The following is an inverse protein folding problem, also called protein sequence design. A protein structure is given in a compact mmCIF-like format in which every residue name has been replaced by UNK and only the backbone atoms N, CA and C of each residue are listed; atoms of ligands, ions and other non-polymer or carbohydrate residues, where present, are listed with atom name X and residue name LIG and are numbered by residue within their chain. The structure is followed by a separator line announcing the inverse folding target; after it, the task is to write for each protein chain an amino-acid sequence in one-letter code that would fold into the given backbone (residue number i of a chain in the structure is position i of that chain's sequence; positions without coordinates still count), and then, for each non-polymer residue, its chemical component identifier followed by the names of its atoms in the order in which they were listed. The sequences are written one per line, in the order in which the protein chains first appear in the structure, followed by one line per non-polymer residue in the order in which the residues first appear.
data_IF_856554024025
#
_entry.id   IF_856554024025
#
_cell.length_a   1.000
_cell.length_b   1.000
_cell.length_c   1.000
_cell.angle_alpha   90.00
_cell.angle_beta   90.00
_cell.angle_gamma   90.00
#
_symmetry.space_group_name_H-M   'P 1'
#
loop_
_entity.id
_entity.type
_entity.pdbx_description
1 polymer ?
#
# COMPACT_ATOMS: atom_id res chain seq x y z
N UNK A 1 23.38 31.78 37.82
CA UNK A 1 24.51 32.57 37.18
C UNK A 1 24.29 33.97 37.82
N UNK A 2 23.54 34.62 37.96
CA UNK A 2 23.79 36.71 38.23
C UNK A 2 24.40 36.26 39.71
N UNK A 3 25.47 35.42 40.54
CA UNK A 3 26.03 35.89 41.58
C UNK A 3 27.66 36.03 41.24
N UNK A 4 27.87 36.15 39.84
CA UNK A 4 29.29 36.41 39.49
C UNK A 4 29.21 37.91 39.16
N UNK A 5 30.04 38.80 39.50
CA UNK A 5 31.02 39.80 39.49
C UNK A 5 31.05 40.18 37.68
N UNK A 6 30.45 39.65 36.66
CA UNK A 6 30.69 39.62 35.54
C UNK A 6 31.52 40.70 34.57
N UNK A 7 31.32 41.47 35.03
CA UNK A 7 31.91 43.37 34.63
C UNK A 7 32.59 43.54 35.93
N UNK A 8 34.21 43.21 35.62
CA UNK A 8 35.05 43.61 34.81
C UNK A 8 36.30 42.85 34.43
N UNK A 9 35.97 41.36 34.25
CA UNK A 9 36.85 40.41 34.19
C UNK A 9 36.70 39.94 32.52
N UNK A 10 37.94 40.08 31.38
CA UNK A 10 37.69 39.32 30.17
C UNK A 10 36.50 38.20 29.98
N UNK A 11 36.86 36.84 31.24
CA UNK A 11 35.88 36.03 30.88
C UNK A 11 34.99 36.23 31.37
N UNK A 12 34.37 37.15 32.07
CA UNK A 12 32.52 37.32 32.42
C UNK A 12 32.45 37.81 31.01
N UNK A 13 32.97 38.71 30.11
CA UNK A 13 32.72 39.40 29.02
C UNK A 13 32.18 38.08 27.63
N UNK A 14 33.24 37.42 28.28
CA UNK A 14 33.14 35.99 26.89
C UNK A 14 31.54 34.79 27.35
N UNK A 15 30.89 34.83 28.03
CA UNK A 15 29.83 34.27 28.90
C UNK A 15 28.49 35.56 28.88
N UNK A 16 29.07 36.61 28.63
CA UNK A 16 27.50 37.06 28.31
C UNK A 16 27.66 37.36 26.92
N UNK A 17 28.59 36.90 26.04
CA UNK A 17 28.64 37.22 24.34
C UNK A 17 28.12 35.63 23.91
N UNK A 18 28.30 34.75 25.25
CA UNK A 18 27.90 33.26 24.44
C UNK A 18 26.32 33.42 24.63
N UNK A 19 25.87 34.24 25.73
CA UNK A 19 24.33 34.31 25.78
C UNK A 19 23.97 34.61 25.02
N UNK A 20 24.22 35.90 24.79
CA UNK A 20 23.91 37.05 23.45
C UNK A 20 24.05 36.03 21.80
N UNK A 21 24.70 35.69 21.22
CA UNK A 21 24.61 34.64 20.27
C UNK A 21 23.63 33.38 20.22
N UNK A 22 23.89 32.91 21.71
CA UNK A 22 22.39 32.07 21.72
C UNK A 22 21.57 32.37 21.67
N UNK A 23 20.71 33.39 22.29
CA UNK A 23 19.49 34.14 22.10
C UNK A 23 19.27 34.61 20.68
N UNK A 24 20.18 35.40 20.15
CA UNK A 24 20.11 35.77 18.30
C UNK A 24 20.12 34.56 17.21
N UNK A 25 21.07 33.61 17.74
CA UNK A 25 20.59 32.48 17.10
C UNK A 25 19.56 31.73 17.04
N UNK A 26 18.64 31.55 18.13
CA UNK A 26 17.22 30.93 18.54
C UNK A 26 16.22 32.12 18.07
N UNK A 27 16.33 33.32 18.04
CA UNK A 27 15.81 34.26 17.47
C UNK A 27 16.05 33.95 15.96
N UNK A 28 16.79 33.82 15.67
CA UNK A 28 17.10 33.99 13.74
C UNK A 28 16.20 33.01 12.97
N UNK A 29 16.60 31.68 13.99
CA UNK A 29 16.13 30.01 13.98
C UNK A 29 14.75 30.24 13.62
N UNK A 30 13.79 30.74 14.22
CA UNK A 30 12.28 30.92 14.25
C UNK A 30 12.36 32.09 13.20
N UNK A 31 12.51 32.78 12.73
CA UNK A 31 12.57 33.96 12.13
C UNK A 31 12.94 33.58 10.43
N UNK A 32 14.04 32.35 10.10
CA UNK A 32 14.19 31.62 8.93
C UNK A 32 13.13 30.82 8.84
N UNK A 33 12.29 29.75 9.53
CA UNK A 33 11.27 28.90 9.43
C UNK A 33 10.46 29.22 9.01
N UNK A 34 9.96 30.93 9.18
CA UNK A 34 8.65 31.96 9.01
C UNK A 34 9.13 32.31 7.52
N UNK A 35 10.29 32.69 7.12
CA UNK A 35 10.34 33.52 6.00
C UNK A 35 11.27 32.09 4.99
N UNK A 36 10.43 31.85 3.97
CA UNK A 36 11.01 30.37 3.18
C UNK A 36 12.34 31.56 1.74
N UNK A 37 13.03 32.36 2.19
CA UNK A 37 14.21 32.77 1.35
C UNK A 37 15.30 32.11 1.73
N UNK A 38 15.62 31.60 0.46
CA UNK A 38 17.22 30.92 0.61
C UNK A 38 18.23 31.55 1.31
N UNK A 39 18.15 32.69 1.30
CA UNK A 39 19.48 34.01 1.44
C UNK A 39 19.03 34.00 3.01
N UNK A 40 18.43 34.18 3.58
CA UNK A 40 18.47 33.72 5.08
C UNK A 40 18.42 32.56 5.83
N UNK A 41 18.47 31.83 4.76
CA UNK A 41 18.81 30.08 5.58
C UNK A 41 20.71 30.17 5.47
N UNK A 42 20.87 30.54 4.30
CA UNK A 42 22.63 30.47 4.26
C UNK A 42 22.89 31.19 5.44
N UNK A 43 22.93 32.00 5.73
CA UNK A 43 22.97 33.22 6.40
C UNK A 43 22.93 32.62 7.98
N UNK A 44 21.38 31.87 8.46
CA UNK A 44 21.55 31.49 9.85
C UNK A 44 22.17 30.40 9.66
N UNK A 45 22.63 29.36 8.64
CA UNK A 45 23.77 27.90 9.21
C UNK A 45 25.30 28.86 9.23
N UNK A 46 25.61 29.32 8.64
CA UNK A 46 26.56 30.23 8.71
C UNK A 46 27.23 30.56 10.21
N UNK A 47 25.96 31.37 10.55
CA UNK A 47 25.82 31.84 12.09
C UNK A 47 25.38 30.36 13.19
N UNK A 48 24.73 30.00 12.76
CA UNK A 48 24.73 28.58 13.61
C UNK A 48 26.42 28.08 13.69
N UNK A 49 26.48 27.38 13.10
CA UNK A 49 28.07 26.87 12.83
C UNK A 49 29.04 27.64 13.65
N UNK A 50 29.23 28.93 13.51
CA UNK A 50 30.19 30.02 14.26
C UNK A 50 29.83 30.37 15.69
N UNK A 51 28.38 30.29 15.76
CA UNK A 51 28.03 30.04 17.18
C UNK A 51 28.41 28.98 18.22
N UNK A 52 28.09 27.31 17.05
CA UNK A 52 28.35 26.22 18.00
C UNK A 52 30.10 25.95 18.50
N UNK A 53 30.82 26.29 17.18
CA UNK A 53 32.52 26.54 16.90
C UNK A 53 32.85 27.36 18.82
N UNK A 54 32.14 28.36 18.76
CA UNK A 54 32.58 29.19 19.80
C UNK A 54 31.89 29.22 21.07
N UNK A 55 30.89 28.15 21.29
CA UNK A 55 30.08 27.35 22.48
C UNK A 55 31.42 26.42 22.97
N UNK A 56 31.54 26.00 22.01
CA UNK A 56 32.41 24.18 21.94
C UNK A 56 33.90 24.86 22.71
N UNK A 57 34.81 26.27 22.34
CA UNK A 57 36.05 26.73 22.73
C UNK A 57 35.82 27.23 23.68
N UNK A 58 34.26 28.05 24.48
CA UNK A 58 34.37 28.47 25.64
C UNK A 58 34.24 27.39 26.54
N UNK A 59 33.50 26.12 26.47
CA UNK A 59 33.31 24.81 27.27
C UNK A 59 34.31 23.70 27.49
N UNK A 60 35.22 23.61 26.69
CA UNK A 60 36.54 23.38 26.39
C UNK A 60 37.82 24.38 27.70
N UNK A 61 37.60 25.34 27.38
CA UNK A 61 38.10 26.63 28.37
C UNK A 61 38.03 26.47 29.81
N UNK A 62 36.68 26.15 29.97
CA UNK A 62 35.83 26.21 31.37
C UNK A 62 36.20 24.79 32.16
N UNK A 63 36.11 23.78 31.15
CA UNK A 63 36.42 22.46 31.73
C UNK A 63 38.28 22.35 32.03
N UNK A 64 39.19 22.93 31.12
CA UNK A 64 40.38 22.97 31.32
C UNK A 64 40.98 24.17 32.18
N UNK A 65 40.44 25.15 32.35
CA UNK A 65 40.73 26.06 33.31
C UNK A 65 40.09 26.79 33.92
N UNK A 66 39.15 25.50 35.07
CA UNK A 66 38.41 26.41 35.80
C UNK A 66 38.93 27.05 36.89
N UNK A 67 39.87 26.75 37.60
CA UNK A 67 40.60 27.32 38.42
C UNK A 67 40.93 28.80 38.31
N UNK A 68 41.26 28.70 37.14
CA UNK A 68 42.14 30.28 36.48
C UNK A 68 41.29 31.44 36.49
N UNK A 69 39.79 30.65 35.56
CA UNK A 69 38.76 31.85 35.25
C UNK A 69 38.07 31.55 36.82
N UNK A 70 37.90 31.14 37.62
CA UNK A 70 37.66 31.86 38.55
C UNK A 70 38.43 32.69 39.52
N UNK A 71 39.37 32.67 39.87
CA UNK A 71 40.47 33.05 40.52
C UNK A 71 40.52 34.55 39.51
N UNK A 72 39.98 34.90 38.18
CA UNK A 72 40.23 35.98 37.67
C UNK A 72 38.50 36.14 37.56
N UNK A 73 37.28 36.07 38.05
CA UNK A 73 36.28 36.43 38.21
C UNK A 73 35.83 37.00 39.71
N UNK A 74 36.68 37.22 40.62
CA UNK A 74 36.49 37.70 41.79
C UNK A 74 35.32 37.52 42.57
N UNK A 75 34.84 35.87 42.43
CA UNK A 75 33.37 35.90 43.15
C UNK A 75 33.71 35.69 44.79
N UNK A 76 31.91 36.27 44.86
CA UNK A 76 31.55 36.25 46.35
C UNK A 76 31.27 35.15 47.04
N UNK A 77 30.95 33.63 45.99
CA UNK A 77 31.21 32.73 46.19
C UNK A 77 32.55 31.63 46.52
N UNK A 78 31.85 30.71 47.52
CA UNK A 78 32.98 30.06 48.07
C UNK A 78 33.69 29.00 46.79
N UNK A 79 35.03 28.97 46.88
CA UNK A 79 35.45 28.35 45.24
C UNK A 79 35.09 26.77 44.95
N UNK A 80 34.77 26.21 45.77
CA UNK A 80 34.47 24.92 45.77
C UNK A 80 32.67 24.86 44.97
N UNK A 81 31.97 25.61 45.12
CA UNK A 81 30.73 25.87 44.86
C UNK A 81 30.60 26.66 43.49
N UNK A 82 32.01 27.05 43.40
CA UNK A 82 31.77 27.73 42.19
C UNK A 82 32.51 26.99 41.09
N UNK A 83 33.13 26.13 41.43
CA UNK A 83 34.01 25.63 40.42
C UNK A 83 32.89 24.18 40.13
N UNK A 84 31.84 24.27 40.48
CA UNK A 84 31.01 22.88 40.49
C UNK A 84 30.17 23.93 39.39
N UNK A 85 29.48 25.09 39.38
CA UNK A 85 28.66 26.10 38.83
C UNK A 85 28.97 26.02 37.62
N UNK A 86 30.46 26.32 37.41
CA UNK A 86 30.89 26.89 36.33
C UNK A 86 31.07 25.55 35.01
N UNK A 87 31.66 24.22 35.92
CA UNK A 87 31.62 22.72 35.15
C UNK A 87 29.91 22.25 34.67
N UNK A 88 29.18 23.07 35.74
CA UNK A 88 27.44 22.79 34.79
C UNK A 88 27.45 23.24 33.93
N UNK A 89 27.56 24.24 33.89
CA UNK A 89 27.61 25.15 32.81
C UNK A 89 28.30 25.35 31.32
N UNK A 90 29.48 24.71 31.41
CA UNK A 90 30.68 24.20 30.64
C UNK A 90 29.54 22.30 29.83
N UNK A 91 29.02 21.52 31.44
CA UNK A 91 28.68 20.64 30.83
C UNK A 91 27.31 20.86 29.58
N UNK A 92 26.23 21.88 30.23
CA UNK A 92 25.54 22.49 29.52
C UNK A 92 25.69 22.73 28.11
N UNK A 93 26.77 23.59 27.93
CA UNK A 93 27.19 23.95 26.51
C UNK A 93 27.20 23.03 25.71
N UNK A 94 28.47 21.74 26.11
CA UNK A 94 28.61 20.32 25.32
C UNK A 94 27.31 19.81 24.91
N UNK A 95 26.22 19.82 25.90
CA UNK A 95 24.55 19.48 25.51
C UNK A 95 24.43 20.14 24.51
N UNK A 96 23.88 21.37 24.41
CA UNK A 96 23.89 22.18 23.53
C UNK A 96 24.28 22.19 22.05
N UNK A 97 26.05 21.88 21.88
CA UNK A 97 26.71 21.88 20.82
C UNK A 97 25.89 20.46 19.81
N UNK A 98 26.09 19.45 21.05
CA UNK A 98 25.64 18.56 20.37
C UNK A 98 24.16 18.33 19.82
N UNK A 99 23.36 19.25 20.52
CA UNK A 99 22.03 19.12 19.58
C UNK A 99 22.19 19.87 18.26
N UNK A 100 23.14 21.10 18.39
CA UNK A 100 22.83 22.02 17.37
C UNK A 100 23.48 21.27 15.88
N UNK A 101 24.46 20.48 15.84
CA UNK A 101 25.22 19.35 15.10
C UNK A 101 24.09 18.39 14.48
N UNK A 102 22.83 17.73 15.73
CA UNK A 102 21.98 17.49 15.38
C UNK A 102 21.80 17.74 14.17
N UNK A 103 20.95 18.91 14.70
CA UNK A 103 20.10 19.42 13.69
C UNK A 103 20.24 20.32 12.87
N UNK A 104 21.86 20.92 12.60
CA UNK A 104 22.73 21.19 11.52
C UNK A 104 22.63 19.93 10.12
N UNK A 105 22.76 18.47 10.14
CA UNK A 105 23.16 17.56 9.72
C UNK A 105 21.61 16.98 9.51
N UNK A 106 20.77 17.50 10.11
CA UNK A 106 19.30 17.27 9.62
C UNK A 106 18.84 17.77 8.33
N UNK A 107 19.35 19.11 8.60
CA UNK A 107 18.77 20.42 7.90
C UNK A 107 19.78 20.48 6.58
N UNK A 108 20.85 19.21 6.81
CA UNK A 108 21.84 19.57 5.53
C UNK A 108 21.18 18.08 4.93
N UNK A 109 20.69 17.22 5.22
CA UNK A 109 19.77 16.13 5.01
C UNK A 109 18.58 16.23 3.99
N UNK A 110 17.87 16.94 4.72
CA UNK A 110 16.39 17.61 4.27
C UNK A 110 17.07 18.20 2.96
N UNK A 111 17.93 18.83 2.77
CA UNK A 111 17.96 19.51 1.54
C UNK A 111 18.83 19.12 0.66
N UNK A 112 19.76 18.27 0.65
CA UNK A 112 20.58 17.25 0.66
C UNK A 112 19.57 16.37 -1.00
N UNK A 113 18.52 15.76 0.09
CA UNK A 113 17.00 14.94 -0.55
C UNK A 113 15.72 15.52 -1.50
N UNK A 114 16.31 16.84 -1.41
CA UNK A 114 15.04 17.80 -1.93
C UNK A 114 16.31 18.15 -2.59
N UNK A 115 17.29 18.16 -3.17
CA UNK A 115 17.97 18.75 -4.22
C UNK A 115 17.99 17.48 -5.44
N UNK A 116 18.45 16.44 -4.60
CA UNK A 116 18.40 14.94 -5.58
C UNK A 116 17.27 14.75 -6.34
N UNK A 117 16.16 14.71 -5.55
CA UNK A 117 14.83 14.57 -5.31
C UNK A 117 14.00 15.55 -6.67
N UNK A 118 14.83 16.71 -6.93
CA UNK A 118 14.77 17.34 -7.56
C UNK A 118 15.77 17.64 -9.01
N UNK A 119 16.15 16.99 -9.07
CA UNK A 119 17.12 16.77 -10.33
C UNK A 119 16.56 15.46 -11.32
N UNK A 120 15.93 14.94 -11.38
CA UNK A 120 14.95 13.68 -12.08
C UNK A 120 14.12 14.62 -13.18
N UNK A 121 14.03 15.67 -13.24
CA UNK A 121 12.72 16.17 -13.79
C UNK A 121 13.67 18.10 -14.84
N UNK A 122 13.36 17.39 -15.73
CA UNK A 122 14.22 18.79 -16.66
C UNK A 122 15.52 18.59 -17.48
N UNK A 123 15.58 17.13 -17.42
CA UNK A 123 16.64 17.18 -19.19
C UNK A 123 15.57 17.93 -19.96
N UNK A 124 15.97 18.35 -21.39
CA UNK A 124 15.77 19.32 -21.95
C UNK A 124 14.66 20.56 -22.27
N UNK A 125 15.76 21.52 -21.61
CA UNK A 125 15.37 23.08 -22.66
C UNK A 125 16.65 23.58 -22.34
N UNK A 126 17.33 24.27 -22.93
CA UNK A 126 17.79 25.98 -22.56
C UNK A 126 18.74 26.11 -21.53
N UNK A 127 20.29 25.30 -22.32
CA UNK A 127 21.48 25.86 -22.16
C UNK A 127 21.66 27.54 -21.79
N UNK A 128 21.60 27.94 -20.93
CA UNK A 128 22.29 29.18 -20.60
C UNK A 128 23.33 29.01 -19.51
N UNK A 129 24.45 29.06 -19.44
CA UNK A 129 25.63 29.21 -18.79
C UNK A 129 25.96 30.20 -17.87
N UNK A 130 25.91 30.10 -17.03
CA UNK A 130 26.23 30.57 -15.54
C UNK A 130 27.03 30.08 -15.20
N UNK A 131 28.13 30.23 -14.88
CA UNK A 131 29.47 29.94 -14.54
C UNK A 131 29.24 29.72 -12.92
N UNK A 132 29.87 28.79 -12.66
CA UNK A 132 29.73 28.09 -10.74
C UNK A 132 31.30 27.61 -10.75
N UNK A 133 31.82 28.22 -9.84
CA UNK A 133 33.25 28.50 -9.08
C UNK A 133 32.51 27.63 -8.01
N UNK A 134 32.57 26.61 -8.20
CA UNK A 134 32.26 26.33 -6.63
C UNK A 134 32.83 24.27 -7.00
N UNK A 135 33.99 23.95 -6.90
CA UNK A 135 34.40 22.66 -7.21
C UNK A 135 35.78 22.60 -6.21
N UNK A 136 36.59 23.60 -5.56
CA UNK A 136 38.05 23.53 -5.06
C UNK A 136 37.73 24.09 -3.59
N UNK A 137 37.19 24.22 -2.96
CA UNK A 137 37.03 23.87 -1.20
C UNK A 137 36.67 23.29 -0.49
N UNK A 138 36.36 21.65 -0.79
CA UNK A 138 36.68 20.41 -0.01
C UNK A 138 37.49 19.84 0.11
N UNK A 139 38.65 19.78 -0.28
CA UNK A 139 39.67 19.06 -0.81
C UNK A 139 40.83 19.52 0.42
N UNK A 140 40.78 19.97 1.10
CA UNK A 140 41.92 20.72 1.83
C UNK A 140 41.68 20.25 4.08
N UNK A 141 40.83 18.98 4.13
CA UNK A 141 40.62 18.34 5.46
C UNK A 141 41.62 17.23 5.15
N UNK A 142 42.33 17.24 7.25
CA UNK A 142 42.70 16.10 7.49
C UNK A 142 42.06 14.86 6.76
N UNK A 143 42.88 13.64 6.21
CA UNK A 143 42.32 12.72 5.58
C UNK A 143 41.87 11.85 6.77
N UNK A 144 41.87 11.91 8.37
CA UNK A 144 41.67 11.09 9.07
C UNK A 144 39.84 11.79 9.71
N UNK A 145 39.82 12.64 9.63
CA UNK A 145 38.39 13.56 9.38
C UNK A 145 37.24 13.22 8.70
N UNK A 146 38.17 13.22 7.47
CA UNK A 146 37.28 13.14 6.35
C UNK A 146 36.83 12.11 6.07
N UNK A 147 37.52 10.75 6.49
CA UNK A 147 36.85 9.64 6.74
C UNK A 147 35.82 9.29 7.43
N UNK A 148 35.92 9.68 8.95
CA UNK A 148 35.33 9.93 10.37
C UNK A 148 33.68 10.29 9.86
N UNK A 149 34.02 11.65 9.28
CA UNK A 149 32.76 12.47 8.62
C UNK A 149 31.96 11.48 7.92
N UNK A 150 32.80 10.67 6.81
CA UNK A 150 31.53 9.93 5.55
C UNK A 150 31.21 8.60 6.23
N UNK A 151 31.95 7.92 7.37
CA UNK A 151 31.56 6.73 8.11
C UNK A 151 30.08 6.83 8.68
N UNK A 152 30.42 8.54 9.24
CA UNK A 152 29.36 8.22 10.20
C UNK A 152 28.18 9.07 9.77
N UNK A 153 28.37 9.78 8.77
CA UNK A 153 27.21 10.16 7.77
C UNK A 153 26.48 8.96 6.79
N UNK A 154 27.12 8.11 6.47
CA UNK A 154 27.25 6.79 6.24
C UNK A 154 26.15 6.10 6.97
N UNK A 155 26.37 5.91 8.51
CA UNK A 155 25.95 4.85 9.61
C UNK A 155 24.87 5.68 9.63
N UNK A 156 24.56 6.89 9.46
CA UNK A 156 23.17 7.44 9.97
C UNK A 156 21.96 7.39 8.71
N UNK A 157 22.98 7.15 7.43
CA UNK A 157 21.85 7.02 6.31
C UNK A 157 21.39 5.94 6.42
N UNK A 158 22.44 4.90 6.87
CA UNK A 158 22.02 3.15 6.63
C UNK A 158 20.73 2.97 7.96
N UNK A 159 21.05 4.11 8.85
CA UNK A 159 19.59 3.51 10.02
C UNK A 159 18.85 3.62 9.63
N UNK A 160 18.53 5.55 8.92
CA UNK A 160 17.42 6.16 8.52
C UNK A 160 16.99 5.29 7.32
N UNK A 161 17.56 5.01 6.61
CA UNK A 161 17.05 3.83 5.79
C UNK A 161 16.64 2.54 5.90
N UNK A 162 17.00 1.93 6.92
CA UNK A 162 16.35 0.97 7.66
C UNK A 162 15.46 1.04 8.08
N UNK A 163 15.30 2.07 9.28
CA UNK A 163 13.40 2.35 9.93
C UNK A 163 12.58 2.68 9.00
N UNK A 164 13.06 3.28 7.80
CA UNK A 164 12.19 3.94 6.54
C UNK A 164 11.53 2.20 5.59
N UNK A 165 12.64 1.51 5.89
CA UNK A 165 12.11 0.44 5.15
C UNK A 165 11.43 -0.69 6.24
N UNK A 166 11.40 -0.64 7.36
CA UNK A 166 10.74 -1.09 8.17
C UNK A 166 9.37 -0.68 8.64
N UNK A 167 9.10 0.67 8.48
CA UNK A 167 7.83 1.31 8.49
C UNK A 167 7.03 0.83 6.90
N UNK A 168 7.82 0.83 6.35
CA UNK A 168 7.23 0.49 4.72
C UNK A 168 6.67 -0.87 4.87
N UNK A 169 7.60 -1.71 5.51
CA UNK A 169 7.42 -3.44 5.29
C UNK A 169 6.03 -3.47 6.71
N UNK A 170 6.02 -2.76 7.32
CA UNK A 170 4.96 -2.72 8.17
C UNK A 170 3.75 -2.34 7.87
N UNK A 171 3.14 -1.20 7.29
CA UNK A 171 2.53 -0.97 6.66
C UNK A 171 1.88 -2.12 5.30
N UNK A 172 2.45 -2.46 4.43
CA UNK A 172 1.99 -3.78 3.61
C UNK A 172 1.95 -4.77 4.04
N UNK A 173 2.61 -5.20 5.77
CA UNK A 173 1.69 -6.48 6.37
C UNK A 173 0.50 -6.22 7.02
N UNK A 174 0.49 -4.77 7.73
CA UNK A 174 -1.59 -4.00 8.07
C UNK A 174 -2.10 -4.60 6.92
N UNK A 175 -1.32 -4.08 5.43
CA UNK A 175 -2.79 -4.25 4.44
C UNK A 175 -2.91 -5.32 3.78
N UNK A 176 -1.97 -6.73 3.98
CA UNK A 176 -2.02 -7.99 4.01
C UNK A 176 -3.20 -8.72 5.00
N UNK A 177 -2.86 -8.53 6.43
CA UNK A 177 -3.63 -8.91 7.33
C UNK A 177 -5.00 -8.16 7.29
N UNK A 178 -5.46 -6.96 6.61
CA UNK A 178 -6.33 -6.57 6.57
C UNK A 178 -7.43 -7.29 5.75
N UNK A 179 -7.03 -7.64 4.61
CA UNK A 179 -7.52 -8.72 3.87
C UNK A 179 -7.35 -10.25 3.90
N UNK A 180 -6.40 -10.63 5.31
CA UNK A 180 -6.19 -12.09 5.65
C UNK A 180 -7.60 -12.47 6.62
N UNK A 181 -7.87 -11.34 7.46
CA UNK A 181 -9.31 -11.65 8.27
C UNK A 181 -10.22 -11.92 8.00
N UNK A 182 -11.29 -10.95 6.49
CA UNK A 182 -12.24 -12.27 5.66
C UNK A 182 -12.20 -12.95 5.73
N UNK A 183 -10.92 -13.23 5.10
CA UNK A 183 -10.68 -14.76 4.44
C UNK A 183 -10.53 -15.91 5.22
N UNK A 184 -9.92 -15.78 6.71
CA UNK A 184 -10.05 -16.90 7.71
C UNK A 184 -11.52 -16.75 7.86
N UNK A 185 -12.43 -16.00 8.10
CA UNK A 185 -13.69 -15.52 8.28
C UNK A 185 -14.67 -16.67 7.79
N UNK A 186 -14.12 -16.61 6.03
CA UNK A 186 -14.81 -17.14 5.08
C UNK A 186 -14.51 -18.64 5.45
N UNK A 187 -13.43 -18.82 5.13
CA UNK A 187 -12.77 -20.41 4.92
C UNK A 187 -13.41 -21.03 6.62
N UNK A 188 -13.31 -20.44 7.91
CA UNK A 188 -13.78 -20.95 8.68
C UNK A 188 -15.75 -20.99 8.93
N UNK A 189 -16.40 -20.24 8.29
CA UNK A 189 -17.63 -20.57 8.14
C UNK A 189 -18.24 -21.46 6.42
N UNK A 190 -17.25 -22.01 6.07
CA UNK A 190 -17.28 -23.28 5.21
C UNK A 190 -17.77 -24.80 5.52
N UNK A 191 -18.70 -24.76 6.02
CA UNK A 191 -18.87 -26.18 6.65
C UNK A 191 -19.09 -26.97 5.29
N UNK A 192 -17.67 -28.67 5.48
CA UNK A 192 -17.34 -28.92 4.29
C UNK A 192 -18.12 -29.88 3.66
N UNK A 193 -19.90 -30.17 4.02
CA UNK A 193 -19.93 -30.81 2.83
C UNK A 193 -21.27 -30.42 2.39
N UNK A 194 -21.37 -28.91 2.17
CA UNK A 194 -22.42 -28.30 1.25
C UNK A 194 -22.61 -27.16 1.16
N UNK A 195 -22.15 -26.27 1.62
CA UNK A 195 -21.64 -25.08 1.01
C UNK A 195 -20.67 -24.38 0.69
N UNK A 196 -19.69 -25.47 0.52
CA UNK A 196 -18.66 -25.04 -0.59
C UNK A 196 -19.23 -24.74 -1.99
N UNK A 197 -19.26 -23.76 -2.77
CA UNK A 197 -19.78 -23.52 -4.30
C UNK A 197 -21.42 -23.60 -4.39
N UNK A 198 -22.06 -22.69 -3.11
CA UNK A 198 -23.08 -22.43 -2.95
C UNK A 198 -23.24 -21.11 -3.45
N UNK A 199 -24.45 -20.27 -4.46
CA UNK A 199 -24.53 -19.21 -4.70
C UNK A 199 -24.37 -18.06 -3.79
N UNK A 200 -24.74 -18.12 -2.30
CA UNK A 200 -24.87 -17.38 -0.95
C UNK A 200 -23.19 -17.45 -0.90
N UNK A 201 -22.32 -18.95 -0.78
CA UNK A 201 -20.98 -18.56 -0.43
C UNK A 201 -20.20 -17.56 -1.61
N UNK A 202 -20.39 -17.89 -2.55
CA UNK A 202 -20.05 -17.02 -3.47
C UNK A 202 -20.02 -15.78 -3.62
N UNK A 203 -21.45 -15.33 -3.40
CA UNK A 203 -21.87 -14.09 -3.08
C UNK A 203 -20.89 -13.65 -1.80
N UNK A 204 -20.53 -13.89 -0.51
CA UNK A 204 -19.99 -13.84 0.53
C UNK A 204 -18.17 -13.63 -0.36
N UNK A 205 -17.96 -14.62 -0.98
CA UNK A 205 -16.83 -14.13 -1.40
C UNK A 205 -16.18 -13.30 -2.53
N UNK A 206 -17.90 -11.98 -3.58
CA UNK A 206 -17.56 -11.17 -3.71
C UNK A 206 -17.00 -10.20 -2.99
N UNK A 207 -17.94 -10.23 -1.73
CA UNK A 207 -16.74 -8.95 -0.59
C UNK A 207 -15.81 -9.06 -0.43
N UNK A 208 -15.05 -9.59 -0.95
CA UNK A 208 -13.50 -9.79 -0.13
C UNK A 208 -13.15 -8.72 -1.76
N UNK A 209 -13.52 -8.95 -2.77
CA UNK A 209 -13.11 -8.02 -3.71
C UNK A 209 -12.56 -6.38 -3.17
N UNK A 210 -13.78 -5.93 -2.84
CA UNK A 210 -14.15 -4.45 -2.08
C UNK A 210 -13.08 -4.07 -0.82
N UNK A 211 -13.34 -5.31 -0.12
CA UNK A 211 -12.07 -5.39 1.65
C UNK A 211 -10.94 -4.87 1.07
N UNK A 212 -10.63 -5.44 -0.13
CA UNK A 212 -9.19 -5.52 -0.87
C UNK A 212 -8.70 -3.89 -1.31
N UNK A 213 -9.27 -3.50 -2.14
CA UNK A 213 -9.60 -2.61 -2.75
C UNK A 213 -9.47 -0.91 -1.65
N UNK A 214 -10.56 -1.26 -0.79
CA UNK A 214 -10.63 -0.48 0.32
C UNK A 214 -9.27 -0.42 1.30
N UNK A 215 -8.46 -1.67 1.80
CA UNK A 215 -7.04 -1.72 2.16
C UNK A 215 -6.42 -1.21 1.35
N UNK A 216 -5.95 -1.45 0.12
CA UNK A 216 -5.16 -0.47 -1.07
C UNK A 216 -4.86 0.48 -0.97
N UNK A 217 -6.58 1.34 -0.85
CA UNK A 217 -6.52 2.64 -1.02
C UNK A 217 -6.01 3.39 -0.06
N UNK A 218 -6.14 2.59 0.99
CA UNK A 218 -5.66 3.28 2.37
C UNK A 218 -4.09 2.98 2.51
N UNK A 219 -3.80 2.31 2.28
CA UNK A 219 -1.99 1.61 2.11
C UNK A 219 -1.70 2.76 1.57
N UNK A 220 -2.18 2.98 0.37
CA UNK A 220 -1.63 3.71 -0.44
C UNK A 220 -1.41 5.62 -0.01
N UNK A 221 -2.79 6.29 1.10
CA UNK A 221 -2.25 7.23 1.74
C UNK A 221 -1.42 7.04 3.01
N UNK A 222 -1.44 5.68 3.74
CA UNK A 222 -0.61 5.70 4.70
C UNK A 222 1.33 6.31 4.19
N UNK A 223 1.24 5.39 3.06
CA UNK A 223 2.42 5.11 2.31
C UNK A 223 3.27 6.80 1.99
N UNK A 224 2.19 7.93 1.99
CA UNK A 224 2.00 8.86 0.74
C UNK A 224 2.34 8.58 -0.33
N UNK A 225 2.20 7.90 -0.75
CA UNK A 225 2.34 7.14 -2.66
C UNK A 225 1.51 7.92 -3.75
N UNK A 226 0.67 8.62 -3.69
CA UNK A 226 -0.88 8.59 -4.57
C UNK A 226 -0.01 8.53 -6.13
N UNK A 227 -1.18 8.10 -6.74
CA UNK A 227 -2.03 7.41 -8.03
C UNK A 227 0.09 8.38 -9.14
N UNK A 228 -0.55 9.84 -9.08
CA UNK A 228 0.40 10.20 -9.52
C UNK A 228 1.93 9.98 -9.74
N UNK A 229 2.36 9.65 -8.71
CA UNK A 229 3.80 9.31 -8.15
C UNK A 229 3.95 7.85 -8.78
N UNK A 230 3.05 7.28 -9.28
CA UNK A 230 3.73 5.88 -9.58
C UNK A 230 4.41 5.98 -10.86
N UNK A 231 5.40 4.83 -10.69
CA UNK A 231 6.46 4.42 -12.02
C UNK A 231 5.32 3.81 -13.12
N UNK A 232 5.84 3.90 -14.01
CA UNK A 232 5.47 3.21 -15.28
C UNK A 232 4.92 1.87 -15.02
N UNK A 233 6.16 1.26 -14.90
CA UNK A 233 6.13 -0.16 -14.95
C UNK A 233 4.19 -0.58 -13.50
N UNK A 234 4.38 0.49 -12.65
CA UNK A 234 3.21 -0.26 -11.47
C UNK A 234 2.15 0.73 -12.20
N UNK A 235 1.92 1.82 -13.10
CA UNK A 235 0.47 1.97 -13.84
C UNK A 235 -0.05 0.57 -14.80
N UNK A 236 0.84 0.63 -15.61
CA UNK A 236 0.99 -0.37 -16.16
C UNK A 236 0.22 -1.98 -15.82
N UNK A 237 0.78 -2.66 -15.02
CA UNK A 237 0.60 -3.92 -14.06
C UNK A 237 -1.22 -3.23 -13.92
N UNK A 238 -1.34 -1.81 -12.69
CA UNK A 238 -2.32 -1.81 -12.72
C UNK A 238 -3.29 -1.64 -13.69
N UNK A 239 -3.47 -1.53 -14.69
CA UNK A 239 -4.15 -1.11 -15.67
C UNK A 239 -4.36 -2.47 -16.64
N UNK A 240 -3.28 -2.85 -16.74
CA UNK A 240 -3.10 -4.30 -17.39
C UNK A 240 -4.45 -5.37 -16.97
N UNK A 241 -4.56 -5.29 -14.98
CA UNK A 241 -5.01 -5.88 -13.68
C UNK A 241 -6.47 -5.63 -14.01
N UNK A 242 -6.73 -4.53 -13.70
CA UNK A 242 -8.21 -4.02 -14.36
C UNK A 242 -8.71 -4.22 -15.14
N UNK A 243 -8.11 -4.14 -16.51
CA UNK A 243 -8.71 -4.28 -18.19
C UNK A 243 -9.09 -5.92 -17.55
N UNK A 244 -8.07 -6.81 -17.59
CA UNK A 244 -8.85 -8.14 -17.40
C UNK A 244 -9.78 -8.47 -16.54
N UNK A 245 -10.00 -7.76 -15.46
CA UNK A 245 -10.92 -7.56 -14.54
C UNK A 245 -12.14 -7.46 -15.12
N UNK A 246 -12.66 -6.08 -15.58
CA UNK A 246 -13.33 -5.96 -16.55
C UNK A 246 -14.02 -7.18 -17.34
N UNK A 247 -13.20 -7.46 -18.26
CA UNK A 247 -13.25 -9.02 -19.26
C UNK A 247 -13.98 -9.68 -18.64
N UNK A 248 -13.60 -10.31 -17.19
CA UNK A 248 -13.69 -11.72 -15.90
C UNK A 248 -15.45 -11.09 -16.50
N UNK A 249 -15.62 -9.83 -15.77
CA UNK A 249 -16.98 -9.46 -15.21
C UNK A 249 -18.16 -9.58 -16.27
N UNK A 250 -17.63 -9.22 -17.30
CA UNK A 250 -18.35 -9.19 -18.39
C UNK A 250 -18.39 -10.61 -18.91
N UNK A 251 -17.63 -11.53 -18.85
CA UNK A 251 -18.06 -12.57 -19.07
C UNK A 251 -18.80 -13.35 -18.00
N UNK A 252 -18.57 -13.28 -16.96
CA UNK A 252 -19.12 -13.63 -15.94
C UNK A 252 -20.87 -13.49 -15.37
N UNK A 253 -20.94 -11.60 -16.22
CA UNK A 253 -22.83 -11.64 -16.46
C UNK A 253 -22.87 -11.83 -17.61
N UNK A 254 -22.26 -12.30 -18.80
CA UNK A 254 -22.70 -13.30 -19.68
C UNK A 254 -23.53 -14.71 -19.49
N UNK A 255 -22.57 -14.45 -18.43
CA UNK A 255 -23.29 -16.85 -18.27
C UNK A 255 -24.21 -16.24 -17.19
N UNK A 256 -24.06 -15.38 -15.89
CA UNK A 256 -25.23 -15.28 -15.50
C UNK A 256 -26.65 -15.02 -16.37
N UNK A 257 -26.61 -14.38 -17.35
CA UNK A 257 -28.02 -13.95 -18.06
C UNK A 257 -28.17 -15.69 -19.47
N UNK A 258 -27.22 -16.55 -18.90
CA UNK A 258 -27.20 -17.60 -19.80
C UNK A 258 -28.27 -18.63 -18.98
N UNK A 259 -27.82 -18.31 -17.56
CA UNK A 259 -28.31 -19.37 -16.54
C UNK A 259 -29.67 -19.08 -16.25
N UNK A 260 -30.19 -17.24 -16.65
CA UNK A 260 -31.18 -16.65 -16.32
C UNK A 260 -32.46 -17.16 -17.33
N UNK A 261 -31.74 -17.62 -18.12
CA UNK A 261 -32.32 -17.90 -19.65
C UNK A 261 -32.49 -19.45 -19.77
N UNK A 262 -32.16 -20.02 -19.02
CA UNK A 262 -32.61 -21.53 -18.77
C UNK A 262 -33.18 -21.34 -17.99
N UNK A 263 -33.29 -21.05 -16.28
CA UNK A 263 -34.53 -21.02 -15.66
C UNK A 263 -35.76 -20.56 -16.33
N UNK A 264 -35.90 -19.64 -17.20
CA UNK A 264 -36.55 -19.51 -17.78
C UNK A 264 -37.39 -19.84 -18.35
N UNK A 265 -36.74 -20.75 -19.44
CA UNK A 265 -36.99 -21.86 -20.47
C UNK A 265 -37.44 -23.10 -19.23
N UNK A 266 -36.85 -23.21 -18.20
CA UNK A 266 -37.54 -24.31 -17.41
C UNK A 266 -38.77 -23.94 -16.67
N UNK A 267 -39.13 -22.54 -16.34
CA UNK A 267 -40.57 -21.95 -15.76
C UNK A 267 -41.74 -22.24 -16.53
N UNK A 268 -41.17 -21.95 -17.99
CA UNK A 268 -42.04 -21.90 -18.82
C UNK A 268 -42.52 -24.01 -18.93
N UNK A 269 -41.45 -24.32 -19.68
CA UNK A 269 -41.67 -25.79 -19.82
C UNK A 269 -42.60 -26.43 -18.71
N UNK A 270 -42.78 -26.17 -16.84
CA UNK A 270 -43.59 -26.49 -15.93
C UNK A 270 -44.97 -25.93 -16.59
N UNK A 271 -45.21 -24.56 -16.94
CA UNK A 271 -46.51 -23.84 -17.06
C UNK A 271 -47.51 -24.80 -18.27
N UNK A 272 -46.15 -25.38 -19.29
CA UNK A 272 -46.99 -26.59 -20.33
C UNK A 272 -47.12 -27.54 -19.88
N UNK A 273 -46.97 -28.02 -18.35
CA UNK A 273 -47.07 -29.53 -18.33
C UNK A 273 -48.38 -29.78 -17.94
N UNK A 274 -49.49 -29.47 -17.73
CA UNK A 274 -50.78 -29.30 -17.70
C UNK A 274 -51.07 -29.29 -19.09
N UNK A 275 -50.92 -28.44 -19.72
CA UNK A 275 -51.89 -27.66 -20.82
C UNK A 275 -51.08 -28.67 -22.43
N UNK A 276 -49.72 -28.87 -22.14
CA UNK A 276 -49.27 -29.35 -23.70
C UNK A 276 -48.23 -29.96 -22.85
N UNK A 277 -48.08 -31.46 -22.76
CA UNK A 277 -46.97 -31.56 -22.13
C UNK A 277 -45.68 -32.53 -23.05
N UNK A 278 -46.27 -32.98 -23.98
CA UNK A 278 -44.86 -32.99 -25.39
C UNK A 278 -44.28 -31.76 -25.73
N UNK A 279 -44.81 -30.38 -25.21
CA UNK A 279 -43.99 -29.03 -25.99
C UNK A 279 -43.37 -28.71 -24.14
N UNK A 280 -43.83 -29.15 -23.39
CA UNK A 280 -42.97 -29.14 -21.62
C UNK A 280 -42.13 -30.02 -21.79
N UNK A 281 -41.47 -31.05 -22.23
CA UNK A 281 -40.97 -31.88 -22.81
C UNK A 281 -39.54 -31.37 -23.15
N UNK A 282 -39.66 -30.21 -24.29
CA UNK A 282 -38.84 -29.17 -25.29
C UNK A 282 -37.84 -28.68 -23.97
N UNK A 283 -38.48 -28.18 -23.18
CA UNK A 283 -38.21 -27.03 -22.01
C UNK A 283 -37.63 -27.04 -20.98
N UNK A 284 -38.06 -28.45 -20.45
CA UNK A 284 -37.63 -29.03 -19.54
C UNK A 284 -36.42 -30.07 -19.73
N UNK A 285 -35.52 -29.15 -20.09
CA UNK A 285 -33.99 -29.66 -19.94
C UNK A 285 -33.41 -29.36 -18.79
N UNK A 286 -32.01 -30.03 -18.69
CA UNK A 286 -31.32 -29.87 -17.32
C UNK A 286 -30.07 -28.41 -17.31
N UNK A 287 -29.94 -27.54 -16.89
CA UNK A 287 -29.35 -26.15 -16.97
C UNK A 287 -27.83 -27.30 -17.18
N UNK A 288 -27.14 -26.75 -18.11
CA UNK A 288 -25.78 -27.15 -18.70
C UNK A 288 -24.95 -25.31 -18.15
N UNK A 289 -23.98 -25.61 -17.43
CA UNK A 289 -22.91 -24.90 -17.59
C UNK A 289 -22.95 -24.32 -19.22
N UNK A 290 -23.01 -22.38 -18.90
CA UNK A 290 -22.20 -21.91 -20.21
C UNK A 290 -20.56 -22.51 -20.91
N UNK A 291 -19.98 -21.40 -22.10
CA UNK A 291 -18.96 -21.91 -22.27
C UNK A 291 -18.15 -20.57 -21.58
N UNK A 292 -17.30 -20.45 -20.94
CA UNK A 292 -16.26 -19.64 -20.52
C UNK A 292 -15.26 -19.30 -21.89
N UNK A 293 -14.97 -18.45 -22.17
CA UNK A 293 -14.06 -18.52 -23.44
C UNK A 293 -12.62 -17.78 -22.34
N UNK A 294 -11.85 -18.21 -22.17
CA UNK A 294 -10.71 -18.00 -21.18
C UNK A 294 -9.37 -17.55 -22.08
N UNK A 295 -9.55 -16.78 -23.58
CA UNK A 295 -8.45 -16.14 -23.66
C UNK A 295 -8.50 -14.67 -23.67
N UNK A 296 -8.47 -14.31 -22.33
CA UNK A 296 -7.91 -13.05 -21.63
C UNK A 296 -6.64 -12.87 -21.80
N UNK A 297 -6.06 -12.08 -22.14
CA UNK A 297 -4.47 -11.33 -22.24
C UNK A 297 -3.58 -11.91 -22.64
N UNK A 298 -3.61 -12.31 -24.52
CA UNK A 298 -1.86 -13.01 -24.78
C UNK A 298 -1.18 -11.94 -24.37
N UNK A 299 -1.96 -10.58 -24.39
CA UNK A 299 -0.50 -9.46 -24.26
C UNK A 299 -0.07 -9.31 -22.80
N UNK A 300 -0.35 -10.14 -21.88
CA UNK A 300 0.08 -9.90 -20.21
C UNK A 300 1.07 -11.01 -19.85
N UNK A 301 2.21 -11.14 -21.10
CA UNK A 301 3.26 -12.40 -20.49
C UNK A 301 4.03 -11.48 -19.62
N UNK A 302 3.72 -10.74 -18.31
CA UNK A 302 4.76 -10.48 -17.62
C UNK A 302 6.01 -11.38 -17.56
N UNK A 303 6.64 -10.73 -18.63
CA UNK A 303 8.57 -11.66 -17.94
C UNK A 303 8.74 -11.33 -16.92
N UNK A 304 8.81 -12.39 -16.00
CA UNK A 304 9.71 -12.27 -14.65
C UNK A 304 11.39 -11.79 -15.00
N UNK A 305 11.09 -10.41 -15.36
CA UNK A 305 12.90 -9.97 -14.90
C UNK A 305 12.68 -9.28 -13.59
N UNK A 306 14.07 -10.24 -13.28
CA UNK A 306 14.81 -10.37 -12.22
C UNK A 306 14.95 -9.44 -11.46
N UNK A 307 14.09 -8.92 -10.21
CA UNK A 307 14.03 -8.08 -9.32
C UNK A 307 15.28 -7.20 -9.11
N UNK A 308 14.73 -6.16 -10.25
CA UNK A 308 15.63 -4.82 -9.58
C UNK A 308 14.86 -4.27 -8.18
N UNK A 309 16.26 -4.27 -7.28
CA UNK A 309 16.04 -3.89 -5.59
C UNK A 309 15.54 -2.95 -5.52
N UNK A 310 14.45 -2.96 -5.76
CA UNK A 310 13.18 -1.69 -5.53
C UNK A 310 13.30 -1.54 -3.87
N UNK A 311 13.85 -0.51 -3.15
CA UNK A 311 13.53 -0.74 -1.90
C UNK A 311 12.57 0.25 -0.99
N UNK A 312 11.62 1.04 -1.91
CA UNK A 312 11.49 1.81 -1.34
C UNK A 312 9.69 1.79 -1.50
N UNK A 313 9.00 2.93 -1.74
CA UNK A 313 7.25 2.83 -1.75
C UNK A 313 6.81 2.17 -2.89
N UNK A 314 7.77 2.44 -4.30
CA UNK A 314 7.26 1.61 -5.00
C UNK A 314 7.12 0.33 -4.86
N UNK A 315 7.98 -0.55 -4.76
CA UNK A 315 8.12 -2.30 -3.99
C UNK A 315 7.04 -2.40 -3.19
N UNK A 316 6.53 -1.21 -2.44
CA UNK A 316 5.66 -1.59 -1.62
C UNK A 316 4.27 -1.52 -2.43
N UNK A 317 4.01 -0.54 -3.25
CA UNK A 317 2.68 -0.54 -4.62
C UNK A 317 2.47 -1.57 -4.85
N UNK A 318 3.69 -1.84 -5.95
CA UNK A 318 3.92 -3.21 -6.86
C UNK A 318 3.70 -4.74 -5.82
N UNK A 319 3.66 -4.86 -4.90
CA UNK A 319 3.73 -5.54 -4.08
C UNK A 319 2.03 -5.79 -3.83
N UNK A 320 1.82 -4.89 -3.38
CA UNK A 320 -0.02 -4.74 -3.05
C UNK A 320 -0.83 -4.95 -3.98
N UNK A 321 -0.20 -4.40 -5.44
CA UNK A 321 -0.88 -4.67 -7.24
C UNK A 321 -0.75 -5.65 -6.95
N UNK A 322 0.05 -6.74 -6.74
CA UNK A 322 0.17 -8.39 -6.86
C UNK A 322 -0.61 -9.08 -6.14
N UNK A 323 -1.06 -8.53 -4.88
CA UNK A 323 -1.88 -9.18 -3.90
C UNK A 323 -3.31 -8.89 -4.44
N UNK A 324 -3.97 -7.28 -4.97
CA UNK A 324 -4.85 -7.15 -5.73
C UNK A 324 -5.12 -8.31 -6.41
N UNK A 325 -4.37 -8.37 -7.90
CA UNK A 325 -4.65 -9.64 -8.83
C UNK A 325 -4.45 -10.80 -7.93
N UNK A 326 -3.97 -11.30 -7.20
CA UNK A 326 -4.60 -12.40 -6.42
C UNK A 326 -5.76 -12.44 -6.18
N UNK A 327 -6.22 -11.67 -5.54
CA UNK A 327 -7.71 -11.78 -4.65
C UNK A 327 -8.36 -11.60 -6.17
N UNK A 328 -8.63 -10.60 -7.01
CA UNK A 328 -9.06 -10.43 -8.01
C UNK A 328 -9.50 -11.43 -9.05
N UNK A 329 -8.35 -12.36 -9.44
CA UNK A 329 -8.49 -13.43 -10.16
C UNK A 329 -8.45 -14.35 -9.36
N UNK A 330 -8.62 -15.07 -8.05
CA UNK A 330 -9.16 -15.87 -7.39
C UNK A 330 -10.86 -15.34 -7.26
N UNK A 331 -11.28 -14.53 -7.18
CA UNK A 331 -12.85 -14.47 -7.06
C UNK A 331 -13.12 -14.44 -8.10
N UNK A 332 -12.89 -14.17 -9.59
CA UNK A 332 -13.56 -14.56 -10.67
C UNK A 332 -13.00 -15.63 -11.28
N UNK A 333 -12.09 -16.48 -10.85
CA UNK A 333 -12.34 -17.79 -10.99
C UNK A 333 -13.07 -18.52 -10.34
N UNK A 334 -13.48 -18.11 -9.13
CA UNK A 334 -14.53 -19.05 -8.79
C UNK A 334 -15.59 -19.05 -9.74
N UNK A 335 -16.51 -17.42 -9.60
CA UNK A 335 -17.31 -17.03 -10.50
C UNK A 335 -16.99 -17.48 -12.00
N UNK A 336 -15.75 -18.15 -12.62
CA UNK A 336 -16.01 -18.34 -14.00
C UNK A 336 -16.50 -20.41 -14.06
N UNK A 337 -15.58 -20.78 -12.82
CA UNK A 337 -16.25 -22.25 -12.02
C UNK A 337 -18.09 -22.80 -12.22
N UNK A 338 -18.19 -21.38 -12.24
CA UNK A 338 -19.97 -21.30 -12.32
C UNK A 338 -20.82 -21.88 -13.32
N UNK A 339 -19.93 -21.42 -14.53
CA UNK A 339 -20.32 -21.22 -15.99
C UNK A 339 -19.71 -22.23 -16.86
N UNK A 340 -18.73 -22.54 -16.54
CA UNK A 340 -17.76 -23.42 -17.72
C UNK A 340 -17.57 -25.27 -17.14
N UNK A 341 -17.78 -25.85 -18.35
CA UNK A 341 -16.85 -27.10 -18.04
C UNK A 341 -15.87 -27.17 -18.46
N UNK A 342 -14.89 -25.94 -19.21
CA UNK A 342 -13.24 -25.77 -19.03
C UNK A 342 -13.32 -25.26 -17.93
N UNK A 343 -11.46 -25.65 -17.57
CA UNK A 343 -11.01 -24.82 -16.58
C UNK A 343 -10.28 -23.88 -16.24
N UNK A 344 -11.52 -23.17 -16.58
CA UNK A 344 -11.15 -21.17 -16.13
C UNK A 344 -10.32 -21.25 -14.76
N UNK A 345 -11.16 -21.53 -13.93
CA UNK A 345 -10.14 -21.26 -12.26
C UNK A 345 -8.76 -21.52 -12.62
N UNK A 346 -8.26 -22.28 -13.18
CA UNK A 346 -6.92 -22.76 -13.57
C UNK A 346 -5.76 -22.02 -14.39
N UNK A 347 -6.94 -21.16 -15.28
CA UNK A 347 -6.04 -20.32 -16.21
C UNK A 347 -6.22 -19.23 -15.60
N UNK A 348 -7.23 -18.65 -14.40
CA UNK A 348 -7.04 -16.78 -13.40
C UNK A 348 -5.85 -17.31 -12.32
N UNK A 349 -5.43 -18.88 -11.72
CA UNK A 349 -4.60 -18.72 -11.00
C UNK A 349 -2.94 -18.85 -11.64
N UNK A 350 -3.19 -19.40 -13.23
CA UNK A 350 -1.38 -19.18 -13.75
C UNK A 350 -1.31 -17.78 -13.97
N UNK A 351 -2.87 -16.96 -14.60
CA UNK A 351 -2.80 -15.45 -14.67
C UNK A 351 -2.14 -14.66 -13.13
N UNK A 352 -2.60 -15.08 -12.32
CA UNK A 352 -1.94 -14.34 -11.33
C UNK A 352 -0.23 -14.88 -10.55
N UNK A 353 0.14 -15.45 -11.74
CA UNK A 353 0.94 -16.62 -10.76
C UNK A 353 1.05 -17.21 -9.92
N UNK A 354 0.01 -17.51 -9.46
CA UNK A 354 0.02 -18.79 -8.32
C UNK A 354 -0.92 -18.21 -7.57
N UNK A 355 -0.87 -18.50 -6.21
CA UNK A 355 -1.93 -18.30 -5.01
C UNK A 355 -0.73 -18.70 -3.93
N UNK A 356 0.29 -19.05 -3.77
CA UNK A 356 1.00 -19.22 -3.00
C UNK A 356 1.32 -18.31 -1.99
N UNK A 357 1.85 -17.51 -2.32
CA UNK A 357 2.85 -15.66 -1.53
C UNK A 357 1.56 -15.31 -1.14
N UNK A 358 0.09 -15.66 -1.68
CA UNK A 358 -0.87 -14.57 -1.46
C UNK A 358 -2.18 -14.61 0.14
N UNK A 359 -2.78 -13.80 0.14
CA UNK A 359 -4.03 -13.99 1.58
C UNK A 359 -4.70 -15.48 0.85
N UNK A 360 -4.94 -15.16 -0.16
CA UNK A 360 -6.11 -16.55 -0.79
C UNK A 360 -5.45 -17.75 -0.89
N UNK A 361 -4.26 -18.17 -0.67
CA UNK A 361 -3.43 -19.04 -0.77
C UNK A 361 -4.32 -20.15 0.43
N UNK A 362 -5.02 -20.18 1.81
CA UNK A 362 -5.52 -20.83 2.44
C UNK A 362 -6.91 -21.09 2.03
N UNK A 363 -7.73 -20.57 1.03
CA UNK A 363 -9.29 -20.75 0.31
C UNK A 363 -8.93 -21.57 -0.60
N UNK A 364 -8.07 -21.18 -1.29
CA UNK A 364 -7.25 -21.45 -2.71
C UNK A 364 -7.01 -23.38 -2.63
N UNK A 365 -6.85 -23.89 -1.53
CA UNK A 365 -6.23 -24.95 -0.98
C UNK A 365 -7.72 -25.49 -0.87
N UNK A 366 -8.70 -25.26 -0.44
CA UNK A 366 -9.79 -25.60 0.69
C UNK A 366 -11.10 -25.88 -1.21
N UNK A 367 -10.58 -24.54 -1.94
CA UNK A 367 -11.29 -25.02 -3.50
C UNK A 367 -10.27 -25.84 -4.30
N UNK A 368 -9.17 -26.54 -4.23
CA UNK A 368 -8.35 -27.17 -5.02
C UNK A 368 -8.89 -28.73 -4.54
N UNK A 369 -9.59 -28.83 -2.93
CA UNK A 369 -9.57 -29.93 -2.13
C UNK A 369 -11.10 -30.11 -2.67
N UNK A 370 -11.89 -29.17 -3.06
CA UNK A 370 -13.03 -29.96 -3.56
C UNK A 370 -13.26 -30.50 -4.96
N UNK A 371 -12.81 -29.13 -5.88
CA UNK A 371 -12.35 -29.54 -7.03
C UNK A 371 -11.86 -30.59 -7.73
N UNK A 372 -10.49 -31.35 -6.74
CA UNK A 372 -10.15 -32.56 -6.91
C UNK A 372 -11.39 -33.96 -7.06
N UNK A 373 -12.16 -33.40 -5.43
CA UNK A 373 -13.03 -34.46 -5.05
C UNK A 373 -13.91 -34.78 -6.07
N UNK A 374 -14.70 -34.06 -6.95
CA UNK A 374 -15.50 -33.66 -7.60
C UNK A 374 -15.38 -33.73 -9.56
N UNK A 375 -15.55 -34.68 -9.68
CA UNK A 375 -14.98 -35.22 -11.33
C UNK A 375 -16.13 -33.79 -12.11
N UNK A 376 -16.71 -33.04 -12.43
CA UNK A 376 -17.17 -31.81 -12.17
C UNK A 376 -17.96 -31.17 -11.26
N UNK A 377 -17.15 -29.83 -10.38
CA UNK A 377 -17.84 -29.10 -9.76
C UNK A 377 -19.03 -28.22 -10.74
N UNK A 378 -20.08 -28.63 -9.53
CA UNK A 378 -21.73 -28.24 -9.87
C UNK A 378 -21.93 -27.36 -8.68
N UNK A 379 -22.51 -26.25 -9.15
CA UNK A 379 -23.24 -25.38 -7.95
C UNK A 379 -24.39 -26.14 -7.06
N UNK A 380 -24.39 -26.50 -6.12
CA UNK A 380 -25.43 -27.15 -5.19
C UNK A 380 -26.96 -26.03 -5.93
N UNK A 381 -27.54 -25.41 -6.41
CA UNK A 381 -28.77 -25.06 -6.62
C UNK A 381 -28.95 -25.10 -8.14
N UNK A 382 -27.86 -25.05 -8.58
CA UNK A 382 -27.92 -26.07 -10.17
C UNK A 382 -27.99 -27.67 -10.19
N UNK A 383 -27.42 -28.07 -9.38
CA UNK A 383 -27.71 -29.59 -9.07
C UNK A 383 -28.93 -30.05 -8.63
N UNK A 384 -29.42 -29.17 -7.57
CA UNK A 384 -30.44 -29.04 -7.03
C UNK A 384 -31.84 -29.45 -8.33
N UNK A 385 -31.75 -28.19 -8.85
CA UNK A 385 -33.18 -27.93 -10.21
C UNK A 385 -32.82 -29.36 -11.00
N UNK A 386 -31.15 -29.50 -11.58
CA UNK A 386 -31.03 -30.42 -12.13
C UNK A 386 -31.98 -31.95 -11.89
N UNK A 387 -31.46 -32.23 -10.37
CA UNK A 387 -32.33 -33.45 -10.08
C UNK A 387 -33.29 -33.44 -10.20
N UNK A 388 -33.95 -32.21 -9.59
CA UNK A 388 -35.78 -32.00 -9.69
C UNK A 388 -36.53 -32.07 -11.34
N UNK A 389 -35.52 -31.72 -12.27
CA UNK A 389 -35.83 -31.72 -13.80
C UNK A 389 -35.78 -33.26 -13.84
N UNK A 390 -34.83 -34.17 -13.32
CA UNK A 390 -34.74 -35.09 -13.86
C UNK A 390 -35.87 -36.35 -13.07
N UNK A 391 -35.71 -35.97 -11.89
CA UNK A 391 -37.19 -36.70 -11.00
C UNK A 391 -38.97 -36.48 -11.89
N UNK A 392 -39.21 -34.93 -12.02
CA UNK A 392 -40.15 -34.90 -12.70
C UNK A 392 -40.51 -35.57 -14.68
N UNK A 393 -39.35 -35.58 -15.27
CA UNK A 393 -39.93 -36.55 -16.43
C UNK A 393 -39.55 -38.34 -16.38
N UNK A 394 -39.05 -38.44 -14.87
CA UNK A 394 -39.72 -40.11 -15.02
C UNK A 394 -40.95 -40.13 -14.06
N UNK A 395 -41.53 -38.99 -13.29
CA UNK A 395 -42.04 -39.10 -12.42
C UNK A 395 -43.84 -39.76 -12.73
N UNK A 396 -44.52 -40.63 -12.19
CA UNK A 396 -46.03 -40.94 -12.64
C UNK A 396 -46.86 -39.97 -12.47
N UNK A 397 -47.74 -39.77 -12.79
CA UNK A 397 -49.33 -38.61 -12.99
C UNK A 397 -49.66 -38.03 -11.50
N UNK A 398 -49.49 -39.57 -10.41
CA UNK A 398 -50.05 -39.18 -9.29
C UNK A 398 -49.25 -38.49 -8.17
N UNK A 399 -47.29 -38.37 -8.46
CA UNK A 399 -46.45 -37.81 -7.66
C UNK A 399 -46.17 -36.52 -8.56
N UNK A 400 -46.11 -36.35 -9.91
CA UNK A 400 -45.89 -35.44 -10.64
C UNK A 400 -45.89 -33.80 -10.05
N UNK A 401 -47.60 -33.60 -9.76
CA UNK A 401 -47.51 -32.50 -9.11
C UNK A 401 -47.02 -31.82 -8.05
N UNK A 402 -46.35 -32.57 -7.33
CA UNK A 402 -45.58 -32.31 -5.74
C UNK A 402 -44.11 -32.34 -6.11
N UNK A 403 -43.75 -32.88 -7.33
CA UNK A 403 -42.32 -32.64 -7.90
C UNK A 403 -42.49 -31.04 -8.56
N UNK A 404 -43.00 -30.53 -9.46
CA UNK A 404 -43.27 -29.98 -10.34
C UNK A 404 -43.76 -28.53 -9.15
N UNK A 405 -44.23 -28.67 -7.84
CA UNK A 405 -43.95 -27.65 -7.35
C UNK A 405 -42.53 -27.31 -6.49
N UNK A 406 -42.26 -28.50 -6.05
CA UNK A 406 -40.85 -28.49 -5.86
C UNK A 406 -39.56 -27.56 -6.55
N UNK A 407 -39.87 -28.33 -8.17
CA UNK A 407 -39.01 -27.74 -8.83
C UNK A 407 -39.51 -26.13 -9.00
N UNK A 408 -40.62 -25.35 -8.74
CA UNK A 408 -41.17 -24.18 -8.92
C UNK A 408 -40.36 -23.50 -8.02
N UNK A 409 -40.54 -23.71 -6.66
CA UNK A 409 -39.68 -23.42 -4.88
C UNK A 409 -38.48 -23.53 -5.18
N UNK A 410 -37.39 -23.95 -5.56
CA UNK A 410 -35.95 -24.32 -6.47
C UNK A 410 -35.58 -22.89 -7.43
N UNK A 411 -36.74 -22.81 -8.81
CA UNK A 411 -36.72 -22.17 -9.69
C UNK A 411 -36.69 -20.62 -8.86
N UNK A 412 -37.37 -20.21 -7.81
CA UNK A 412 -37.96 -19.05 -7.26
C UNK A 412 -36.69 -18.52 -6.39
N UNK A 413 -35.98 -19.39 -5.67
CA UNK A 413 -34.68 -19.54 -4.94
C UNK A 413 -33.37 -19.30 -5.97
N UNK A 414 -33.36 -20.48 -6.62
CA UNK A 414 -32.20 -19.52 -7.85
C UNK A 414 -32.34 -17.81 -8.33
N UNK A 415 -33.53 -17.65 -8.88
CA UNK A 415 -33.66 -16.33 -9.17
C UNK A 415 -33.13 -15.59 -8.16
N UNK A 416 -33.90 -15.47 -7.20
CA UNK A 416 -33.13 -14.54 -5.95
C UNK A 416 -31.91 -14.56 -6.11
N UNK A 417 -30.88 -15.65 -6.01
CA UNK A 417 -29.86 -15.78 -5.49
C UNK A 417 -28.78 -15.06 -6.95
N UNK A 418 -29.23 -15.33 -7.98
CA UNK A 418 -29.08 -14.76 -9.43
C UNK A 418 -28.97 -13.34 -9.53
N UNK A 419 -29.79 -12.84 -9.00
CA UNK A 419 -29.98 -11.33 -9.44
C UNK A 419 -28.96 -10.94 -8.02
N UNK A 420 -28.93 -11.52 -6.85
CA UNK A 420 -28.41 -10.95 -5.98
C UNK A 420 -27.11 -10.56 -5.96
N UNK A 421 -26.21 -12.10 -6.99
CA UNK A 421 -24.94 -12.61 -7.89
C UNK A 421 -24.30 -11.43 -8.85
N UNK A 422 -25.40 -10.96 -9.45
CA UNK A 422 -25.57 -10.05 -10.68
C UNK A 422 -25.42 -8.84 -9.97
N UNK A 423 -26.38 -8.11 -9.19
CA UNK A 423 -25.92 -6.73 -9.22
C UNK A 423 -24.64 -6.39 -8.21
N UNK A 424 -24.08 -7.58 -7.45
CA UNK A 424 -23.01 -7.35 -6.84
C UNK A 424 -21.78 -7.15 -7.67
N UNK A 425 -22.01 -8.41 -9.11
CA UNK A 425 -20.49 -8.19 -10.39
C UNK A 425 -20.85 -6.94 -10.99
N UNK A 426 -22.23 -6.23 -11.17
CA UNK A 426 -22.13 -5.29 -11.92
C UNK A 426 -21.76 -4.17 -10.64
N UNK A 427 -21.66 -4.18 -9.20
CA UNK A 427 -20.79 -3.11 -8.49
C UNK A 427 -19.79 -2.93 -8.14
N UNK A 428 -19.09 -4.66 -8.33
CA UNK A 428 -17.63 -4.61 -8.75
C UNK A 428 -17.49 -3.49 -9.73
N UNK A 429 -17.90 -4.33 -11.34
CA UNK A 429 -17.72 -3.61 -12.76
C UNK A 429 -17.37 -2.38 -12.38
N UNK A 430 -18.28 -1.70 -11.80
CA UNK A 430 -18.62 -0.16 -12.12
C UNK A 430 -17.47 0.87 -11.08
N UNK A 431 -17.08 -0.09 -9.98
CA UNK A 431 -16.03 0.00 -9.22
C UNK A 431 -14.70 0.41 -9.50
N UNK A 432 -14.24 -1.13 -10.48
CA UNK A 432 -13.25 -1.42 -11.10
C UNK A 432 -13.12 -0.27 -12.58
N UNK A 433 -14.10 0.00 -12.99
CA UNK A 433 -14.62 0.91 -14.06
C UNK A 433 -14.03 2.75 -13.81
N UNK A 434 -14.46 2.93 -12.40
CA UNK A 434 -14.19 4.19 -11.55
C UNK A 434 -12.87 4.36 -11.30
N UNK A 435 -12.26 3.48 -10.74
CA UNK A 435 -10.65 3.25 -10.17
C UNK A 435 -9.63 3.72 -11.63
N UNK A 436 -9.70 2.73 -12.55
CA UNK A 436 -9.81 2.76 -13.64
C UNK A 436 -9.28 4.34 -14.22
N UNK A 437 -10.44 4.85 -14.18
CA UNK A 437 -10.77 6.19 -14.71
C UNK A 437 -10.14 7.21 -14.12
N UNK A 438 -10.44 6.93 -12.84
CA UNK A 438 -9.40 7.96 -11.71
C UNK A 438 -8.26 8.05 -12.37
N UNK A 439 -7.52 7.11 -12.23
CA UNK A 439 -5.85 6.71 -12.64
C UNK A 439 -5.92 7.19 -13.87
N UNK A 440 -6.07 7.14 -14.74
CA UNK A 440 -5.88 7.36 -16.24
C UNK A 440 -6.20 8.94 -15.90
N UNK A 441 -7.16 9.38 -15.52
CA UNK A 441 -7.46 11.17 -15.37
C UNK A 441 -6.40 11.75 -14.98
N UNK A 442 -5.89 11.32 -13.29
CA UNK A 442 -4.19 11.81 -12.73
C UNK A 442 -3.24 11.64 -13.77
N UNK A 443 -2.74 10.96 -14.94
CA UNK A 443 -1.72 11.09 -15.55
C UNK A 443 -2.53 11.97 -16.98
N UNK A 444 -3.70 11.94 -17.03
CA UNK A 444 -3.68 12.96 -18.27
C UNK A 444 -3.47 14.56 -18.01
N UNK A 445 -4.13 14.85 -16.56
CA UNK A 445 -3.72 16.24 -15.66
C UNK A 445 -2.39 16.69 -15.73
N UNK A 446 -1.09 15.97 -15.69
CA UNK A 446 0.08 15.96 -15.87
C UNK A 446 0.14 16.79 -16.84
N UNK A 447 0.25 15.77 -17.95
CA UNK A 447 0.73 16.39 -19.56
C UNK A 447 -0.01 17.65 -19.74
N UNK A 448 -0.92 18.45 -19.24
CA UNK A 448 -1.31 20.27 -19.01
C UNK A 448 -0.11 20.54 -18.45
#
# INVERSE_FOLDING_TARGET
MFSLRLLPSLCGFFLILQHVFTIVGAVSGCAAASAGTSREYSTHMVATVLTAIFQGSVSVLIFTRTGDILGSLKSYVREEDGSVILKLGGGLSILIFCLEWVVLTLAFFLKYYAHVDGDSRVVTLGMRSSKVQQEEDVKDWPWPLQRGINEFVKLLALEFLSARKEELSSSLHAFRSKISSPISQLSLNSTPESEILSLSWIQNSLGLFPVAHEAFAKLIVEIDYPASKWESESVEAFLGYSMILLDLFNSVSSSLSQLAQARMSLSHGLSLLESSPSSATKHLKPIHPGSFDPNFGQETKSEDRESNHFSGKEWVVREAVKELKSVGFWVCGILSGLCSDSNPYTEMKKMAGGFNDSSVSALDSVIISEQVMEKKPSLKEIKEVNDSVGKLLVASDDVKLDVAKELEEELLGLEKLLDGVRKEVDDLFAKVMMQRTELIDCFRLRKQ
#
